data_IF_039592541016
#
_entry.id   IF_039592541016
#
_cell.length_a   1.000
_cell.length_b   1.000
_cell.length_c   1.000
_cell.angle_alpha   90.00
_cell.angle_beta   90.00
_cell.angle_gamma   90.00
#
_symmetry.space_group_name_H-M   'P 1'
#
loop_
_entity.id
_entity.type
_entity.pdbx_description
1 polymer ?
#
# COMPACT_ATOMS: atom_id res chain seq x y z
N UNK A 1 13.81 -8.66 7.14
CA UNK A 1 12.63 -9.18 5.79
C UNK A 1 13.24 -8.66 4.56
N UNK A 2 13.24 -9.90 3.90
CA UNK A 2 13.30 -9.71 2.51
C UNK A 2 12.84 -8.29 1.62
N UNK A 3 13.75 -7.39 1.77
CA UNK A 3 12.63 -6.51 1.29
C UNK A 3 12.53 -6.21 -0.42
N UNK A 4 11.17 -6.47 -0.73
CA UNK A 4 10.65 -6.92 -1.62
C UNK A 4 10.76 -5.47 -2.85
N UNK A 5 11.24 -5.32 -4.39
CA UNK A 5 11.86 -4.40 -5.29
C UNK A 5 9.98 -4.22 -6.22
N UNK A 6 9.65 -3.22 -6.42
CA UNK A 6 8.99 -2.66 -7.29
C UNK A 6 9.43 -3.79 -8.75
N UNK A 7 8.46 -4.75 -9.65
CA UNK A 7 8.90 -4.45 -11.06
C UNK A 7 9.45 -6.19 -11.09
N UNK A 8 9.46 -6.66 -9.70
CA UNK A 8 9.84 -8.10 -9.67
C UNK A 8 8.60 -8.73 -10.13
N UNK A 9 8.73 -10.08 -11.05
CA UNK A 9 7.62 -10.87 -10.64
C UNK A 9 6.84 -11.50 -9.48
N UNK A 10 5.87 -11.10 -9.26
CA UNK A 10 5.40 -12.34 -7.58
C UNK A 10 3.95 -12.85 -8.12
N UNK A 11 3.70 -14.01 -7.28
CA UNK A 11 2.73 -14.73 -6.99
C UNK A 11 2.11 -14.75 -5.81
N UNK A 12 1.20 -14.89 -5.91
CA UNK A 12 0.55 -14.79 -4.29
C UNK A 12 0.25 -16.23 -4.42
N UNK A 13 0.64 -16.50 -3.17
CA UNK A 13 0.71 -18.66 -2.86
C UNK A 13 -0.88 -18.82 -2.69
N UNK A 14 -1.79 -17.78 -2.47
CA UNK A 14 -3.22 -18.57 -1.88
C UNK A 14 -3.84 -19.16 -3.59
N UNK A 15 -3.86 -17.91 -4.50
CA UNK A 15 -4.65 -18.17 -5.69
C UNK A 15 -3.25 -18.54 -6.61
N UNK A 16 -2.27 -18.83 -6.62
CA UNK A 16 -1.28 -18.91 -8.31
C UNK A 16 -1.30 -17.70 -8.85
N UNK A 17 -2.06 -16.25 -8.65
CA UNK A 17 -1.87 -14.94 -8.92
C UNK A 17 -0.52 -14.90 -9.43
N UNK A 18 -0.40 -14.45 -10.70
CA UNK A 18 1.09 -14.16 -10.85
C UNK A 18 1.24 -12.79 -11.17
N UNK A 19 1.73 -12.12 -11.14
CA UNK A 19 2.01 -10.70 -11.94
C UNK A 19 3.47 -10.11 -11.56
N UNK A 20 3.32 -8.78 -12.29
CA UNK A 20 4.60 -7.50 -11.91
C UNK A 20 4.00 -6.41 -10.88
N UNK A 21 4.81 -6.46 -9.91
CA UNK A 21 4.86 -5.54 -8.59
C UNK A 21 5.28 -3.94 -9.30
N UNK A 22 4.03 -3.39 -9.39
CA UNK A 22 3.72 -2.57 -9.93
C UNK A 22 3.75 -1.32 -8.95
N UNK A 23 3.51 -1.23 -7.82
CA UNK A 23 2.68 -0.77 -6.53
C UNK A 23 3.10 -1.13 -5.39
N UNK A 24 3.91 -0.31 -4.24
CA UNK A 24 3.58 -1.13 -2.83
C UNK A 24 2.81 0.25 -2.11
N UNK A 25 1.95 -0.27 -1.36
CA UNK A 25 1.27 0.26 -0.43
C UNK A 25 1.61 0.19 0.90
N UNK A 26 1.89 1.08 1.96
CA UNK A 26 2.20 0.82 3.70
C UNK A 26 0.93 1.41 4.37
N UNK A 27 0.44 0.59 4.75
CA UNK A 27 -0.58 1.18 5.65
C UNK A 27 -0.89 1.66 7.05
N UNK A 28 -1.22 2.76 7.40
CA UNK A 28 -0.95 3.09 8.93
C UNK A 28 -1.49 1.92 10.37
N UNK A 29 -2.12 0.59 9.63
CA UNK A 29 -1.80 -0.05 10.56
C UNK A 29 -0.65 -1.39 10.90
N UNK A 30 -0.01 -0.44 9.91
CA UNK A 30 1.71 -1.25 9.45
C UNK A 30 1.61 -2.50 8.60
N UNK A 31 0.60 -2.66 7.52
CA UNK A 31 0.49 -3.40 7.02
C UNK A 31 0.96 -3.28 5.56
N UNK A 32 1.89 -4.29 5.00
CA UNK A 32 1.95 -3.71 3.66
C UNK A 32 1.64 -4.70 2.30
N UNK A 33 1.06 -3.87 1.10
CA UNK A 33 0.37 -4.68 -0.06
C UNK A 33 1.18 -4.65 -1.43
N UNK A 34 1.36 -4.95 -2.18
CA UNK A 34 1.54 -4.88 -2.97
C UNK A 34 0.44 -5.34 -4.44
N UNK A 35 0.51 -4.08 -5.37
CA UNK A 35 -0.18 -4.40 -6.52
C UNK A 35 0.19 -5.75 -7.51
N UNK A 36 -0.25 -6.49 -8.14
CA UNK A 36 0.26 -7.25 -8.91
C UNK A 36 -0.63 -7.25 -10.51
N UNK A 37 0.22 -6.16 -11.48
CA UNK A 37 -0.39 -6.42 -12.46
C UNK A 37 -0.11 -7.53 -13.53
N UNK A 38 -0.95 -8.44 -13.54
CA UNK A 38 -0.87 -9.52 -14.37
C UNK A 38 -0.98 -9.30 -16.57
N UNK A 39 0.01 -9.94 -16.40
CA UNK A 39 0.08 -10.02 -18.06
C UNK A 39 -1.35 -9.62 -19.14
N UNK A 40 -1.42 -9.21 -20.02
CA UNK A 40 -2.33 -9.14 -21.17
C UNK A 40 -2.63 -10.26 -22.01
N UNK A 41 -3.45 -10.82 -21.78
CA UNK A 41 -3.22 -12.19 -23.02
C UNK A 41 -3.28 -11.64 -24.00
N UNK A 42 -3.26 -12.82 -25.46
CA UNK A 42 -3.03 -12.15 -26.45
C UNK A 42 -4.17 -11.79 -27.26
N UNK A 43 -4.17 -10.34 -27.62
CA UNK A 43 -4.76 -9.90 -28.42
C UNK A 43 -6.19 -9.06 -27.47
N UNK A 44 -5.65 -8.91 -26.50
CA UNK A 44 -6.64 -8.05 -25.50
C UNK A 44 -6.64 -6.57 -26.00
N UNK A 45 -7.77 -6.01 -25.61
CA UNK A 45 -7.89 -4.86 -26.19
C UNK A 45 -7.70 -3.75 -25.04
N UNK A 46 -7.92 -4.38 -24.04
CA UNK A 46 -8.17 -3.96 -22.44
C UNK A 46 -6.66 -4.41 -21.38
N UNK A 47 -6.35 -3.83 -20.96
CA UNK A 47 -5.21 -4.28 -19.34
C UNK A 47 -6.15 -4.90 -18.63
N UNK A 48 -6.03 -6.35 -18.47
CA UNK A 48 -6.48 -6.23 -16.55
C UNK A 48 -6.21 -5.72 -15.91
N UNK A 49 -6.87 -5.61 -14.89
CA UNK A 49 -6.91 -4.76 -13.37
C UNK A 49 -5.54 -5.29 -12.59
N UNK A 50 -4.84 -4.44 -12.06
CA UNK A 50 -3.97 -5.12 -10.79
C UNK A 50 -4.62 -5.29 -9.69
N UNK A 51 -4.14 -6.51 -9.13
CA UNK A 51 -4.37 -6.94 -7.75
C UNK A 51 -3.93 -6.67 -6.88
N UNK A 52 -4.39 -5.94 -5.54
CA UNK A 52 -3.04 -6.01 -4.33
C UNK A 52 -3.35 -7.22 -3.46
N UNK A 53 -2.15 -7.64 -2.81
CA UNK A 53 -1.99 -8.57 -2.32
C UNK A 53 -1.11 -8.52 -0.99
N UNK A 54 -1.46 -8.54 0.38
CA UNK A 54 -0.99 -8.87 1.64
C UNK A 54 0.82 -9.37 1.43
N UNK A 55 1.76 -8.60 1.59
CA UNK A 55 3.33 -9.12 1.46
C UNK A 55 3.38 -10.43 1.83
N UNK A 56 2.46 -10.72 3.03
CA UNK A 56 2.72 -12.35 3.77
C UNK A 56 2.23 -13.39 2.59
N UNK A 57 1.37 -13.13 1.75
CA UNK A 57 1.19 -13.87 1.01
C UNK A 57 1.78 -13.86 -0.41
N UNK A 58 2.88 -13.04 -0.81
CA UNK A 58 3.38 -13.07 -2.04
C UNK A 58 4.84 -13.96 -1.83
N UNK A 59 5.35 -13.80 -2.88
CA UNK A 59 6.74 -14.65 -3.00
C UNK A 59 7.29 -14.26 -4.14
N UNK A 60 9.02 -13.93 -4.27
CA UNK A 60 8.89 -13.57 -5.90
C UNK A 60 9.22 -14.83 -6.86
N UNK A 61 9.15 -14.78 -8.01
CA UNK A 61 9.46 -15.64 -8.84
C UNK A 61 10.26 -15.40 -9.57
N UNK A 62 10.78 -14.49 -10.32
CA UNK A 62 11.47 -13.37 -10.95
C UNK A 62 11.99 -12.07 -10.74
N UNK A 63 13.26 -11.70 -11.24
CA UNK A 63 13.76 -10.30 -11.64
C UNK A 63 12.42 -9.05 -11.99
N UNK A 64 12.23 -10.08 -13.23
CA UNK A 64 10.96 -8.97 -13.76
C UNK A 64 11.73 -7.84 -15.03
N UNK A 65 10.85 -6.69 -14.71
CA UNK A 65 11.04 -5.81 -14.88
C UNK A 65 11.85 -4.49 -13.92
N UNK A 66 12.37 -5.24 -12.84
CA UNK A 66 12.55 -4.37 -11.46
C UNK A 66 14.04 -3.75 -11.71
N UNK A 67 14.67 -4.03 -12.77
CA UNK A 67 15.92 -2.64 -13.03
C UNK A 67 15.32 -1.42 -13.84
N UNK A 68 14.15 -1.55 -14.29
CA UNK A 68 13.11 -0.13 -15.10
C UNK A 68 12.62 0.71 -13.41
N UNK A 69 12.52 0.35 -12.14
CA UNK A 69 12.02 0.37 -11.25
C UNK A 69 12.53 1.79 -10.70
N UNK A 70 12.31 2.98 -10.77
CA UNK A 70 12.44 4.22 -10.25
C UNK A 70 12.94 4.36 -8.71
N UNK A 71 13.79 4.94 -8.40
CA UNK A 71 13.98 5.31 -7.10
C UNK A 71 13.11 5.55 -6.55
N UNK A 72 12.09 6.01 -5.02
CA UNK A 72 11.03 6.36 -4.59
C UNK A 72 11.56 7.86 -4.32
N UNK A 73 10.60 9.17 -4.74
CA UNK A 73 10.70 10.16 -4.43
C UNK A 73 11.19 10.27 -2.90
N UNK A 74 11.62 11.29 -2.33
CA UNK A 74 11.93 11.37 -1.21
C UNK A 74 11.12 12.21 -0.52
N UNK A 75 10.81 11.99 0.81
CA UNK A 75 9.94 12.74 1.13
C UNK A 75 9.83 13.02 3.07
N UNK A 76 9.67 13.63 3.75
CA UNK A 76 9.74 13.52 5.17
C UNK A 76 8.69 13.14 5.77
N UNK A 77 7.50 13.21 4.86
CA UNK A 77 6.13 12.20 5.73
C UNK A 77 6.66 11.22 5.69
N UNK A 78 5.75 10.84 6.89
CA UNK A 78 5.69 9.04 7.29
C UNK A 78 3.74 9.44 7.96
N UNK A 79 3.40 7.92 7.03
CA UNK A 79 2.35 7.26 7.89
C UNK A 79 2.05 7.46 8.94
N UNK A 80 0.31 8.45 9.57
CA UNK A 80 0.14 8.47 11.08
C UNK A 80 0.22 10.25 11.13
N UNK A 81 1.49 10.74 10.14
CA UNK A 81 1.67 12.11 10.75
C UNK A 81 0.36 13.36 10.07
N UNK A 82 -0.05 14.56 10.42
CA UNK A 82 -1.16 15.13 10.00
C UNK A 82 -0.33 16.04 8.72
N UNK A 83 -0.97 16.19 7.66
CA UNK A 83 -0.50 16.79 6.92
C UNK A 83 -1.32 17.70 5.75
N UNK A 84 -1.21 19.00 5.18
CA UNK A 84 -1.82 19.64 4.50
C UNK A 84 -1.33 20.04 3.19
N UNK A 85 -1.85 19.62 2.21
CA UNK A 85 -2.08 20.12 0.65
C UNK A 85 -1.67 21.10 0.33
N UNK A 86 -0.41 21.45 -0.39
CA UNK A 86 -0.14 22.68 -0.17
C UNK A 86 -0.58 23.88 -1.52
N UNK A 87 -1.45 23.11 -2.46
CA UNK A 87 -2.19 23.52 -3.56
C UNK A 87 -3.90 23.63 -3.23
N UNK A 88 -4.59 22.73 -2.56
CA UNK A 88 -6.11 22.65 -2.45
C UNK A 88 -6.06 23.08 -1.14
N UNK A 89 -5.12 23.09 -0.01
CA UNK A 89 -5.51 23.25 1.58
C UNK A 89 -6.04 22.38 2.50
N UNK A 90 -6.64 21.02 1.92
CA UNK A 90 -7.09 19.86 2.11
C UNK A 90 -5.75 19.74 3.72
N UNK A 91 -6.46 19.31 4.68
CA UNK A 91 -5.79 18.62 5.90
C UNK A 91 -6.19 17.72 6.60
N UNK A 92 -5.30 16.75 6.77
CA UNK A 92 -5.52 15.47 7.65
C UNK A 92 -4.70 14.40 7.95
N UNK A 93 -4.99 13.24 8.16
CA UNK A 93 -3.45 12.41 8.46
C UNK A 93 -3.45 11.64 7.23
N UNK A 94 -2.12 11.31 7.04
CA UNK A 94 -1.41 10.51 5.93
C UNK A 94 -2.11 9.01 6.24
N UNK A 95 -2.75 8.28 6.11
CA UNK A 95 -3.04 7.20 6.45
C UNK A 95 -2.94 5.74 5.53
N UNK A 96 -2.64 5.91 4.57
CA UNK A 96 -1.92 5.15 3.55
C UNK A 96 -0.60 5.81 2.60
N UNK A 97 0.29 5.08 2.50
CA UNK A 97 1.64 5.92 1.15
C UNK A 97 1.38 4.66 0.20
N UNK A 98 1.35 5.34 -1.00
CA UNK A 98 1.50 4.30 -2.19
C UNK A 98 3.26 4.72 -2.64
N UNK A 99 3.80 3.65 -3.11
CA UNK A 99 5.09 4.00 -4.00
C UNK A 99 4.94 3.20 -5.11
N UNK A 100 5.39 3.94 -6.32
CA UNK A 100 4.41 3.35 -8.03
C UNK A 100 5.93 3.11 -8.54
N UNK A 101 6.09 1.94 -9.84
CA UNK A 101 6.95 2.19 -10.52
C UNK A 101 7.87 3.30 -11.05
N UNK A 102 7.58 4.56 -11.48
CA UNK A 102 7.79 5.63 -11.83
C UNK A 102 9.16 6.19 -10.64
N UNK A 103 9.02 5.94 -9.21
CA UNK A 103 9.22 6.77 -8.09
C UNK A 103 8.03 7.20 -7.52
N UNK A 104 7.12 7.71 -8.08
CA UNK A 104 6.23 8.48 -7.43
C UNK A 104 5.83 7.87 -6.09
N UNK A 105 5.84 9.44 -5.12
CA UNK A 105 5.26 9.00 -3.59
C UNK A 105 3.72 9.46 -3.83
N UNK A 106 2.77 8.90 -3.21
CA UNK A 106 1.30 9.42 -2.64
C UNK A 106 0.73 8.96 -1.70
N UNK A 107 0.09 10.07 -0.65
CA UNK A 107 -0.69 9.62 0.34
C UNK A 107 -2.15 9.48 0.27
N UNK A 108 -2.85 8.62 0.60
CA UNK A 108 -4.43 8.78 0.66
C UNK A 108 -4.21 9.78 2.07
N UNK A 109 -4.61 10.84 2.50
CA UNK A 109 -5.03 11.85 3.21
C UNK A 109 -6.65 12.06 3.71
N UNK A 110 -6.88 11.46 4.41
CA UNK A 110 -7.85 11.29 5.34
C UNK A 110 -8.24 12.48 6.43
N UNK A 111 -9.07 13.23 6.23
CA UNK A 111 -9.71 14.74 7.06
C UNK A 111 -9.92 14.39 7.81
N UNK A 112 -9.87 14.79 9.22
CA UNK A 112 -10.92 14.61 10.42
C UNK A 112 -11.94 15.78 10.35
N UNK A 113 -13.11 15.35 9.80
CA UNK A 113 -14.47 15.58 10.01
C UNK A 113 -15.64 14.83 11.08
N UNK A 114 -16.05 15.87 11.54
CA UNK A 114 -17.18 15.41 12.98
C UNK A 114 -18.57 14.05 12.24
N UNK A 115 -18.31 13.85 10.87
CA UNK A 115 -19.54 13.76 10.58
C UNK A 115 -19.22 13.14 8.99
N UNK A 116 -19.23 11.97 8.84
CA UNK A 116 -19.01 11.08 7.41
C UNK A 116 -20.15 11.17 6.20
N UNK A 117 -19.75 12.26 5.12
CA UNK A 117 -20.39 11.38 4.46
C UNK A 117 -18.92 10.35 3.56
N UNK A 118 -19.73 9.39 2.81
CA UNK A 118 -18.66 8.51 1.95
C UNK A 118 -17.80 9.26 0.46
N UNK A 119 -16.69 8.94 0.86
CA UNK A 119 -15.17 9.34 0.33
C UNK A 119 -14.60 10.55 0.51
N UNK A 120 -14.21 11.20 2.08
CA UNK A 120 -13.26 11.71 2.33
C UNK A 120 -12.01 12.14 1.92
N UNK A 121 -11.48 10.96 1.77
CA UNK A 121 -10.27 10.22 1.65
C UNK A 121 -9.51 10.43 0.00
N UNK A 122 -8.22 11.05 -0.10
CA UNK A 122 -7.44 11.30 -1.96
C UNK A 122 -6.06 11.12 -1.45
N UNK A 123 -6.18 10.66 -2.65
CA UNK A 123 -4.86 10.42 -2.65
C UNK A 123 -3.95 11.53 -3.23
N UNK A 124 -3.10 12.59 -2.28
CA UNK A 124 -1.89 13.43 -2.71
C UNK A 124 -0.69 13.38 -3.05
N UNK A 125 0.09 13.63 -4.16
CA UNK A 125 1.54 13.35 -4.38
C UNK A 125 1.96 14.11 -3.37
N UNK A 126 3.30 13.30 -2.70
CA UNK A 126 4.05 13.82 -1.55
C UNK A 126 4.80 14.89 -1.79
N UNK A 127 5.47 15.51 -3.17
CA UNK A 127 5.44 17.13 -3.47
C UNK A 127 4.73 17.92 -3.14
N UNK A 128 3.31 17.51 -2.80
CA UNK A 128 2.99 18.63 -2.63
C UNK A 128 2.48 18.52 -1.33
N UNK A 129 2.62 17.51 -0.52
CA UNK A 129 2.26 17.77 1.24
C UNK A 129 2.93 18.41 2.11
N UNK A 130 3.15 18.78 3.00
CA UNK A 130 3.88 19.23 4.07
C UNK A 130 3.23 18.56 5.18
N UNK A 131 4.46 18.44 5.77
CA UNK A 131 3.73 18.09 7.32
C UNK A 131 3.72 18.98 8.19
N UNK A 132 2.30 18.38 9.71
CA UNK A 132 1.42 19.74 10.23
C UNK A 132 2.78 19.66 11.37
N UNK A 133 2.51 18.16 11.66
CA UNK A 133 2.99 18.10 13.20
C UNK A 133 4.52 17.09 12.86
N UNK A 134 5.35 17.62 13.97
CA UNK A 134 6.88 16.35 13.78
C UNK A 134 6.34 14.98 14.40
N UNK A 135 5.71 14.77 15.18
CA UNK A 135 5.31 13.32 15.56
C UNK A 135 4.03 13.39 14.87
N UNK A 136 3.86 11.05 14.47
CA UNK A 136 2.14 11.16 13.94
C UNK A 136 1.43 11.01 15.06
N UNK A 137 0.41 11.60 14.56
CA UNK A 137 -0.95 11.90 15.22
C UNK A 137 -1.38 10.80 15.87
N UNK A 138 -0.64 8.93 15.15
CA UNK A 138 -1.48 8.16 15.56
C UNK A 138 -0.22 7.32 14.84
N UNK A 139 0.43 6.60 16.41
CA UNK A 139 1.56 5.37 15.83
C UNK A 139 1.05 4.39 15.36
N UNK A 140 1.68 3.71 14.32
CA UNK A 140 1.04 2.51 13.91
C UNK A 140 1.69 1.44 15.04
N UNK A 141 0.29 0.36 15.15
CA UNK A 141 1.06 -0.71 15.75
C UNK A 141 2.07 -1.28 15.71
N UNK A 142 2.96 -1.62 17.01
CA UNK A 142 4.26 -1.95 16.76
C UNK A 142 3.69 -3.59 16.90
N UNK A 143 4.52 -4.01 15.76
CA UNK A 143 3.98 -5.33 15.21
C UNK A 143 3.79 -6.58 16.24
N UNK A 144 3.05 -6.70 17.02
CA UNK A 144 2.48 -7.54 16.99
C UNK A 144 1.81 -8.48 16.40
N UNK A 145 2.40 -9.71 15.88
CA UNK A 145 1.75 -10.92 14.79
C UNK A 145 0.48 -10.33 13.86
N UNK A 146 0.28 -10.35 12.49
CA UNK A 146 -0.36 -10.13 12.01
C UNK A 146 -2.02 -11.36 12.26
N UNK A 147 -2.96 -9.90 13.02
CA UNK A 147 -4.08 -10.93 13.45
C UNK A 147 -5.08 -10.57 12.06
N UNK A 148 -4.58 -11.42 11.01
CA UNK A 148 -5.74 -11.71 10.01
C UNK A 148 -7.39 -12.49 10.63
N UNK A 149 -7.98 -11.46 10.80
CA UNK A 149 -9.46 -11.94 11.39
C UNK A 149 -9.74 -12.85 12.34
N UNK A 150 -11.08 -12.66 12.88
CA UNK A 150 -11.58 -13.59 13.56
C UNK A 150 -11.39 -15.13 13.91
N UNK A 151 -10.54 -15.76 15.63
CA UNK A 151 -10.18 -16.98 15.24
C UNK A 151 -11.34 -18.05 15.02
N UNK A 152 -11.78 -18.94 13.95
CA UNK A 152 -13.00 -19.81 14.02
C UNK A 152 -13.13 -20.41 15.15
N UNK A 153 -14.11 -20.13 15.96
CA UNK A 153 -14.57 -20.79 17.13
C UNK A 153 -14.94 -22.29 16.93
N UNK A 154 -13.85 -23.38 17.27
CA UNK A 154 -14.61 -24.69 16.97
C UNK A 154 -13.87 -26.04 16.81
N UNK A 155 -12.97 -26.33 17.08
CA UNK A 155 -12.06 -27.16 17.24
C UNK A 155 -12.94 -28.13 18.14
N UNK A 156 -13.65 -29.57 17.60
CA UNK A 156 -14.28 -30.22 18.74
C UNK A 156 -12.93 -30.92 19.21
N UNK A 157 -12.53 -30.87 20.74
CA UNK A 157 -12.14 -31.90 21.16
C UNK A 157 -12.19 -32.93 20.69
N UNK A 158 -11.41 -33.92 20.12
CA UNK A 158 -11.47 -35.51 20.12
C UNK A 158 -11.13 -36.18 21.66
N UNK A 159 -11.59 -36.71 21.83
CA UNK A 159 -11.74 -37.85 23.05
C UNK A 159 -10.69 -39.05 22.57
#
# INVERSE_FOLDING_TARGET
MTQFKLGQTMRDRASGFTGIAVSRFDFLNGNVQYSLQPKAPEGATTLPEAVSFDIQQLEVVDAGISDTASKPARTPIRVGQKVKDTITGLTGVATMQATYMNGCVSFLVTPRRRLLRENDAEWVSSVRLTAIDEKPAIEPPKSEKPTGGPPMRGVPRAA
#
